data_IF_468270022512
#
_entry.id   IF_468270022512
#
_cell.length_a   1.000
_cell.length_b   1.000
_cell.length_c   1.000
_cell.angle_alpha   90.00
_cell.angle_beta   90.00
_cell.angle_gamma   90.00
#
_symmetry.space_group_name_H-M   'P 1'
#
loop_
_entity.id
_entity.type
_entity.pdbx_description
1 polymer ?
#
# COMPACT_ATOMS: atom_id res chain seq x y z
N UNK A 1 -61.62 -58.99 44.24
CA UNK A 1 -60.96 -59.18 42.80
C UNK A 1 -60.04 -58.15 42.88
N UNK A 2 -59.14 -57.99 42.60
CA UNK A 2 -58.17 -56.69 42.76
C UNK A 2 -57.55 -56.86 41.39
N UNK A 3 -57.67 -56.21 40.42
CA UNK A 3 -57.49 -55.41 38.79
C UNK A 3 -55.77 -54.68 38.93
N UNK A 4 -54.87 -54.78 38.53
CA UNK A 4 -53.58 -54.44 38.35
C UNK A 4 -53.68 -53.11 37.68
N UNK A 5 -53.15 -52.11 38.21
CA UNK A 5 -52.56 -51.05 37.61
C UNK A 5 -51.60 -51.02 36.76
N UNK A 6 -51.96 -50.77 35.25
CA UNK A 6 -50.59 -50.30 34.36
C UNK A 6 -49.97 -49.16 34.82
N UNK A 7 -48.75 -49.51 34.80
CA UNK A 7 -47.56 -48.84 34.82
C UNK A 7 -46.73 -48.00 33.44
N UNK A 8 -46.97 -46.91 33.12
CA UNK A 8 -46.74 -46.23 31.75
C UNK A 8 -45.49 -45.73 32.30
N UNK A 9 -44.85 -46.13 30.94
CA UNK A 9 -43.21 -45.75 30.97
C UNK A 9 -42.57 -44.25 30.96
N UNK A 10 -41.96 -43.82 31.62
CA UNK A 10 -41.44 -42.36 31.43
C UNK A 10 -40.43 -42.71 30.15
N UNK A 11 -40.65 -41.87 29.47
CA UNK A 11 -39.44 -42.07 28.43
C UNK A 11 -38.82 -40.71 28.49
N UNK A 12 -37.73 -40.46 29.45
CA UNK A 12 -36.80 -39.68 29.65
C UNK A 12 -35.85 -39.68 28.45
N UNK A 13 -36.34 -39.17 27.08
CA UNK A 13 -35.61 -38.79 26.04
C UNK A 13 -35.02 -37.30 26.05
N UNK A 14 -33.78 -37.13 27.13
CA UNK A 14 -32.99 -35.82 27.19
C UNK A 14 -32.97 -35.48 25.01
N UNK A 15 -33.41 -33.96 24.87
CA UNK A 15 -33.07 -33.71 23.37
C UNK A 15 -31.99 -33.84 23.25
N UNK A 16 -31.67 -34.02 21.87
CA UNK A 16 -30.54 -34.72 21.05
C UNK A 16 -29.81 -33.50 21.68
N UNK A 17 -28.36 -33.15 21.78
CA UNK A 17 -27.51 -32.29 21.94
C UNK A 17 -26.96 -32.21 20.59
N UNK A 18 -27.61 -31.32 19.98
CA UNK A 18 -27.12 -30.28 18.84
C UNK A 18 -25.54 -30.42 18.71
N UNK A 19 -25.00 -31.26 17.84
CA UNK A 19 -23.45 -31.04 17.00
C UNK A 19 -22.30 -29.98 17.65
N UNK A 20 -21.76 -30.01 18.76
CA UNK A 20 -21.23 -28.41 18.82
C UNK A 20 -19.80 -28.91 17.70
N UNK A 21 -20.08 -27.78 16.84
CA UNK A 21 -19.40 -27.30 15.97
C UNK A 21 -17.23 -27.50 16.84
N UNK A 22 -16.69 -27.66 16.94
CA UNK A 22 -15.07 -27.74 17.63
C UNK A 22 -14.82 -25.96 17.03
N UNK A 23 -14.08 -25.74 18.39
CA UNK A 23 -13.74 -24.11 17.77
C UNK A 23 -12.87 -24.12 16.55
N UNK A 24 -12.02 -24.76 16.59
CA UNK A 24 -11.07 -25.16 14.71
C UNK A 24 -12.05 -24.72 13.61
N UNK A 25 -13.25 -25.65 13.70
CA UNK A 25 -13.31 -25.60 12.82
C UNK A 25 -14.22 -24.21 12.46
N UNK A 26 -15.00 -23.56 13.26
CA UNK A 26 -15.79 -22.14 13.31
C UNK A 26 -14.54 -21.39 13.04
N UNK A 27 -13.36 -21.23 13.27
CA UNK A 27 -11.66 -20.40 13.08
C UNK A 27 -12.12 -20.49 11.71
N UNK A 28 -11.81 -21.81 10.84
CA UNK A 28 -11.78 -21.94 9.55
C UNK A 28 -12.60 -21.77 8.65
N UNK A 29 -13.85 -21.55 9.22
CA UNK A 29 -15.14 -21.47 8.17
C UNK A 29 -15.06 -19.42 8.32
N UNK A 30 -14.97 -19.03 9.69
CA UNK A 30 -14.57 -17.82 9.59
C UNK A 30 -13.75 -17.10 9.22
N UNK A 31 -12.46 -17.40 9.15
CA UNK A 31 -11.39 -16.59 8.44
C UNK A 31 -11.45 -16.62 6.94
N UNK A 32 -12.74 -17.54 6.27
CA UNK A 32 -12.92 -17.72 4.42
C UNK A 32 -13.90 -16.38 4.60
N UNK A 33 -14.29 -15.74 5.60
CA UNK A 33 -15.62 -14.18 5.33
C UNK A 33 -14.69 -13.12 5.32
N UNK A 34 -15.32 -12.21 4.36
CA UNK A 34 -14.78 -10.77 4.25
C UNK A 34 -15.41 -10.01 5.72
N UNK A 35 -14.22 -9.41 6.10
CA UNK A 35 -13.63 -8.98 7.41
C UNK A 35 -15.06 -8.42 8.11
N UNK A 36 -15.93 -7.82 7.67
CA UNK A 36 -17.39 -7.19 7.97
C UNK A 36 -18.07 -8.50 8.48
N UNK A 37 -18.58 -9.34 7.81
CA UNK A 37 -19.03 -10.64 8.46
C UNK A 37 -18.25 -11.40 9.80
N UNK A 38 -16.89 -11.34 9.76
CA UNK A 38 -16.24 -11.44 11.32
C UNK A 38 -16.45 -10.68 12.33
N UNK A 39 -16.80 -9.58 12.02
CA UNK A 39 -16.70 -8.38 12.71
C UNK A 39 -18.25 -8.24 13.61
N UNK A 40 -19.51 -8.42 12.46
CA UNK A 40 -20.52 -8.50 12.86
C UNK A 40 -20.65 -9.67 13.79
N UNK A 41 -20.42 -11.32 13.33
CA UNK A 41 -20.32 -12.25 14.39
C UNK A 41 -19.51 -12.06 15.95
N UNK A 42 -18.95 -10.69 16.22
CA UNK A 42 -18.55 -10.80 17.16
C UNK A 42 -19.65 -10.75 18.25
N UNK A 43 -21.06 -10.25 17.80
CA UNK A 43 -22.13 -9.92 19.02
C UNK A 43 -23.00 -11.17 18.74
N UNK A 44 -22.33 -11.79 18.28
CA UNK A 44 -23.28 -13.30 18.44
C UNK A 44 -23.45 -13.74 20.15
N UNK A 45 -22.04 -14.18 20.50
CA UNK A 45 -21.68 -14.68 21.76
C UNK A 45 -20.48 -14.70 22.09
N UNK A 46 -20.30 -14.71 23.61
CA UNK A 46 -19.05 -14.40 23.83
C UNK A 46 -17.56 -15.21 23.15
N UNK A 47 -17.92 -16.46 22.91
CA UNK A 47 -17.10 -17.54 22.74
C UNK A 47 -16.59 -16.93 21.07
N UNK A 48 -17.72 -16.81 20.15
CA UNK A 48 -17.38 -16.07 18.78
C UNK A 48 -16.51 -14.61 19.33
N UNK A 49 -17.16 -14.08 20.20
CA UNK A 49 -16.14 -12.31 20.43
C UNK A 49 -14.65 -12.81 20.75
N UNK A 50 -14.34 -13.53 21.68
CA UNK A 50 -13.27 -13.86 22.33
C UNK A 50 -12.62 -14.84 20.94
N UNK A 51 -12.86 -15.43 20.33
CA UNK A 51 -12.38 -16.61 18.61
C UNK A 51 -11.69 -15.19 18.22
N UNK A 52 -12.45 -14.21 17.19
CA UNK A 52 -12.33 -13.58 16.62
C UNK A 52 -11.98 -12.22 16.71
N UNK A 53 -11.43 -12.26 18.39
CA UNK A 53 -10.66 -11.13 18.38
C UNK A 53 -9.01 -11.76 19.20
N UNK A 54 -8.92 -13.11 18.91
CA UNK A 54 -7.35 -13.61 19.43
C UNK A 54 -6.40 -13.13 17.94
N UNK A 55 -5.27 -13.26 18.16
CA UNK A 55 -4.22 -12.57 17.01
C UNK A 55 -4.14 -14.01 16.32
N UNK A 56 -4.25 -14.94 16.86
CA UNK A 56 -3.89 -16.07 16.33
C UNK A 56 -5.39 -16.29 14.86
N UNK A 57 -6.75 -15.98 15.28
CA UNK A 57 -7.54 -15.90 13.77
C UNK A 57 -7.30 -14.79 13.59
N UNK A 58 -6.91 -13.44 13.93
CA UNK A 58 -6.83 -12.34 13.01
C UNK A 58 -5.48 -12.31 11.98
N UNK A 59 -4.34 -13.36 12.19
CA UNK A 59 -3.23 -14.04 11.04
C UNK A 59 -3.73 -14.58 10.76
N UNK A 60 -4.84 -15.72 10.70
CA UNK A 60 -5.47 -16.66 9.70
C UNK A 60 -5.71 -16.21 9.02
N UNK A 61 -7.29 -15.24 9.22
CA UNK A 61 -7.77 -14.41 8.56
C UNK A 61 -7.09 -13.72 7.57
N UNK A 62 -5.98 -12.85 7.58
CA UNK A 62 -5.21 -12.00 7.01
C UNK A 62 -4.22 -13.22 5.89
N UNK A 63 -4.18 -14.50 6.20
CA UNK A 63 -3.73 -15.41 5.20
C UNK A 63 -4.12 -15.85 4.39
N UNK A 64 -5.49 -15.62 4.45
CA UNK A 64 -6.71 -16.43 3.99
C UNK A 64 -7.30 -14.82 2.74
N UNK A 65 -6.98 -13.82 3.34
CA UNK A 65 -7.43 -12.57 2.69
C UNK A 65 -7.55 -11.97 1.42
N UNK A 66 -7.73 -12.21 0.40
CA UNK A 66 -7.10 -11.65 -1.15
C UNK A 66 -6.69 -10.57 -1.43
N UNK A 67 -5.50 -10.91 -1.55
CA UNK A 67 -4.78 -9.22 -1.90
C UNK A 67 -5.46 -8.46 -2.97
N UNK A 68 -4.83 -7.08 -3.11
CA UNK A 68 -5.36 -6.31 -4.07
C UNK A 68 -6.66 -6.18 -4.09
N UNK A 69 -7.27 -6.03 -3.04
CA UNK A 69 -8.67 -5.85 -3.20
C UNK A 69 -9.26 -4.34 -3.32
N UNK A 70 -8.14 -3.32 -2.54
CA UNK A 70 -8.25 -2.12 -2.25
C UNK A 70 -7.02 -1.02 -2.64
N UNK A 71 -7.27 -0.08 -2.93
CA UNK A 71 -6.45 1.33 -3.03
C UNK A 71 -6.77 2.45 -1.51
N UNK A 72 -5.82 2.49 -1.20
CA UNK A 72 -6.31 3.78 -0.46
C UNK A 72 -6.18 4.93 -1.13
N UNK A 73 -7.10 5.59 -1.47
CA UNK A 73 -7.35 7.05 -2.11
C UNK A 73 -7.09 8.03 -1.31
N UNK A 74 -6.09 9.37 -1.46
CA UNK A 74 -6.36 9.96 -0.54
C UNK A 74 -6.78 11.31 -1.53
N UNK A 75 -7.27 11.97 -0.73
CA UNK A 75 -7.99 13.54 -1.07
C UNK A 75 -7.64 14.14 -0.29
N UNK A 76 -6.64 15.53 -1.28
CA UNK A 76 -6.19 17.21 -0.49
C UNK A 76 -7.28 17.40 -0.72
N UNK A 77 -7.68 17.85 0.60
CA UNK A 77 -8.70 19.02 0.53
C UNK A 77 -7.95 20.66 0.44
N UNK A 78 -7.42 21.39 -0.13
CA UNK A 78 -7.47 22.59 0.00
C UNK A 78 -8.04 23.45 0.20
N UNK A 79 -8.85 23.77 1.40
CA UNK A 79 -9.84 24.81 2.02
C UNK A 79 -8.47 25.80 2.13
N UNK A 80 -8.38 27.01 1.47
CA UNK A 80 -7.52 28.10 1.97
C UNK A 80 -7.36 28.41 3.31
N UNK A 81 -8.46 28.20 3.78
CA UNK A 81 -8.49 28.80 5.64
C UNK A 81 -8.81 27.87 6.57
N UNK A 82 -8.26 26.12 5.97
CA UNK A 82 -7.80 25.20 6.95
C UNK A 82 -6.87 24.43 7.06
N UNK A 83 -6.29 24.30 7.87
CA UNK A 83 -5.24 23.47 7.90
C UNK A 83 -5.46 22.39 7.07
N UNK A 84 -4.14 21.81 6.12
CA UNK A 84 -4.39 20.36 5.16
C UNK A 84 -5.37 19.61 5.68
N UNK A 85 -6.51 19.22 5.04
CA UNK A 85 -7.10 18.32 5.60
C UNK A 85 -6.98 16.92 4.55
N UNK A 86 -6.59 15.81 5.33
CA UNK A 86 -6.36 14.57 4.11
C UNK A 86 -7.08 13.53 4.75
N UNK A 87 -8.48 13.09 3.60
CA UNK A 87 -8.86 12.11 3.68
C UNK A 87 -8.30 11.32 3.03
N UNK A 88 -8.90 9.75 3.71
CA UNK A 88 -8.02 8.75 3.06
C UNK A 88 -8.90 7.55 3.14
N UNK A 89 -9.25 6.57 1.94
CA UNK A 89 -10.38 5.75 2.13
C UNK A 89 -9.90 4.94 1.30
N UNK A 90 -10.05 3.64 2.29
CA UNK A 90 -10.27 2.43 1.32
C UNK A 90 -11.02 2.32 0.02
N UNK A 91 -10.54 1.92 -1.21
CA UNK A 91 -11.94 1.75 -2.22
C UNK A 91 -11.39 0.54 -3.04
N UNK A 92 -12.54 -0.46 -3.29
CA UNK A 92 -12.63 -1.24 -3.77
C UNK A 92 -12.24 -1.24 -4.97
N UNK A 93 -10.98 -2.31 -6.09
CA UNK A 93 -10.68 -2.39 -7.59
C UNK A 93 -11.27 -2.56 -8.00
N UNK A 94 -12.57 -3.13 -7.71
CA UNK A 94 -13.73 -3.77 -8.29
C UNK A 94 -14.27 -2.73 -9.05
N UNK A 95 -14.89 -1.78 -8.27
CA UNK A 95 -15.31 -0.56 -8.43
C UNK A 95 -14.62 0.44 -9.46
N UNK A 96 -13.43 0.53 -9.17
CA UNK A 96 -13.04 1.13 -10.54
C UNK A 96 -12.48 0.50 -11.94
N UNK A 97 -13.14 -1.01 -11.62
CA UNK A 97 -12.96 -2.14 -13.31
C UNK A 97 -14.33 -2.15 -13.14
N UNK A 98 -15.20 -1.84 -12.56
CA UNK A 98 -16.77 -2.27 -13.12
C UNK A 98 -17.77 -0.11 -13.81
N UNK A 99 -17.10 0.85 -13.76
CA UNK A 99 -17.11 1.73 -14.25
C UNK A 99 -17.31 1.59 -15.47
N UNK A 100 -18.34 1.56 -16.19
CA UNK A 100 -19.00 0.98 -17.60
C UNK A 100 -19.07 2.10 -18.00
N UNK A 101 -18.46 2.13 -19.40
CA UNK A 101 -18.34 2.86 -20.63
C UNK A 101 -19.55 3.81 -20.79
N UNK A 102 -20.06 4.86 -20.67
CA UNK A 102 -20.79 5.70 -21.28
C UNK A 102 -20.81 6.02 -23.01
N UNK A 103 -21.16 5.58 -23.72
CA UNK A 103 -20.29 6.16 -25.07
C UNK A 103 -20.34 7.45 -25.38
N UNK A 104 -20.75 8.32 -24.34
CA UNK A 104 -21.07 10.08 -24.75
C UNK A 104 -20.00 10.41 -24.32
N UNK A 105 -19.41 9.81 -23.03
CA UNK A 105 -18.49 10.49 -22.12
C UNK A 105 -16.97 10.15 -22.04
N UNK A 106 -16.42 10.21 -22.77
CA UNK A 106 -14.43 9.59 -22.87
C UNK A 106 -13.85 10.34 -21.80
N UNK A 107 -14.93 10.88 -20.51
CA UNK A 107 -14.41 10.85 -19.11
C UNK A 107 -15.40 11.20 -18.32
N UNK A 108 -15.34 9.87 -17.18
CA UNK A 108 -15.83 10.03 -16.31
C UNK A 108 -15.38 10.86 -15.21
N UNK A 109 -15.96 11.45 -14.33
CA UNK A 109 -15.51 11.66 -13.14
C UNK A 109 -16.16 10.45 -12.30
N UNK A 110 -15.15 10.07 -11.27
CA UNK A 110 -15.06 9.33 -10.35
C UNK A 110 -15.99 10.23 -9.22
N UNK A 111 -16.94 10.56 -9.58
CA UNK A 111 -17.76 11.64 -8.90
C UNK A 111 -17.97 10.91 -7.87
N UNK A 112 -17.94 11.35 -6.43
CA UNK A 112 -18.11 10.83 -5.31
C UNK A 112 -17.66 9.07 -4.99
N UNK A 113 -16.72 9.07 -4.19
CA UNK A 113 -16.04 8.03 -3.20
C UNK A 113 -17.34 7.69 -2.64
N UNK A 114 -17.71 6.59 -2.69
CA UNK A 114 -19.20 6.93 -1.65
C UNK A 114 -18.68 6.69 0.00
N UNK A 115 -19.64 7.77 0.33
CA UNK A 115 -19.26 7.66 1.79
C UNK A 115 -19.56 6.95 2.50
N UNK A 116 -19.03 6.10 3.00
CA UNK A 116 -19.40 5.57 4.20
C UNK A 116 -18.38 5.75 4.78
N UNK A 117 -19.19 6.19 5.79
CA UNK A 117 -18.23 6.89 7.14
C UNK A 117 -17.39 6.13 8.16
N UNK A 118 -18.12 4.53 7.44
CA UNK A 118 -16.69 3.39 8.35
C UNK A 118 -15.78 3.57 7.99
N UNK A 119 -15.65 3.65 6.97
CA UNK A 119 -13.62 3.42 6.26
C UNK A 119 -12.99 4.79 6.16
N UNK A 120 -13.59 6.05 6.17
CA UNK A 120 -12.69 7.51 6.09
C UNK A 120 -12.15 7.93 7.21
N UNK A 121 -11.10 8.03 7.23
CA UNK A 121 -10.34 8.90 8.46
C UNK A 121 -10.69 10.67 8.05
N UNK A 122 -11.37 11.28 7.93
CA UNK A 122 -11.08 12.50 8.98
C UNK A 122 -10.21 12.46 9.92
N UNK A 123 -8.83 12.66 10.05
CA UNK A 123 -8.09 12.96 11.02
C UNK A 123 -7.18 14.22 10.80
N UNK A 124 -7.45 15.36 11.25
CA UNK A 124 -6.93 16.46 11.47
C UNK A 124 -5.40 16.28 12.11
N UNK A 125 -4.98 15.57 12.78
CA UNK A 125 -3.96 14.86 13.53
C UNK A 125 -2.74 14.58 12.90
N UNK A 126 -2.88 14.04 11.59
CA UNK A 126 -2.48 13.26 10.77
C UNK A 126 -2.93 13.94 8.99
N UNK A 127 -1.48 14.23 8.43
CA UNK A 127 -1.25 14.55 7.07
C UNK A 127 -0.82 13.50 5.93
N UNK A 128 -0.42 12.51 6.06
CA UNK A 128 0.70 11.63 5.34
C UNK A 128 0.64 9.78 6.04
N UNK A 129 0.24 9.61 5.21
CA UNK A 129 0.02 7.75 4.59
C UNK A 129 1.21 7.68 4.22
N UNK A 130 1.89 6.93 5.65
CA UNK A 130 3.58 6.30 5.12
C UNK A 130 3.50 5.29 4.48
N UNK A 131 3.08 4.03 4.93
CA UNK A 131 2.34 2.78 4.52
C UNK A 131 1.57 1.96 4.55
N UNK A 132 1.51 0.66 4.24
CA UNK A 132 0.24 -0.19 4.06
C UNK A 132 0.68 -1.73 4.56
N UNK A 133 0.63 -1.84 5.31
CA UNK A 133 1.00 -3.44 5.64
C UNK A 133 -0.26 -4.05 6.39
N UNK A 134 -0.20 -5.51 5.76
CA UNK A 134 -1.23 -6.25 6.88
C UNK A 134 -2.30 -5.70 7.49
N UNK A 135 -3.02 -4.92 6.55
CA UNK A 135 -4.19 -4.29 7.05
C UNK A 135 -4.31 -2.99 7.76
N UNK A 136 -3.00 -2.81 8.08
CA UNK A 136 -2.86 -1.85 9.40
C UNK A 136 -2.07 -0.64 8.67
N UNK A 137 -2.44 0.75 8.40
CA UNK A 137 -1.68 1.93 7.82
C UNK A 137 -1.20 2.70 8.72
N UNK A 138 0.07 2.98 8.26
CA UNK A 138 0.91 3.81 9.59
C UNK A 138 1.01 5.25 8.87
N UNK A 139 0.47 5.99 9.89
CA UNK A 139 -0.21 7.49 9.37
C UNK A 139 0.76 8.29 10.33
N UNK A 140 1.63 9.62 9.90
CA UNK A 140 2.07 10.62 10.31
C UNK A 140 1.68 12.09 10.70
N UNK A 141 1.64 12.26 11.49
CA UNK A 141 1.01 13.76 12.31
C UNK A 141 2.40 14.26 12.35
N UNK A 142 2.19 16.14 11.94
CA UNK A 142 3.36 16.73 12.77
C UNK A 142 2.64 18.09 13.64
N UNK A 143 3.07 18.84 14.21
CA UNK A 143 2.89 19.86 15.02
C UNK A 143 4.43 20.68 14.67
N UNK A 144 3.92 22.56 14.35
CA UNK A 144 5.01 23.42 14.04
C UNK A 144 4.98 24.28 15.27
N UNK A 145 5.75 24.21 16.33
CA UNK A 145 6.07 25.15 17.03
C UNK A 145 7.53 26.61 16.66
N UNK A 146 7.18 27.76 17.08
CA UNK A 146 8.26 28.62 16.49
C UNK A 146 10.11 27.92 16.64
N UNK A 147 9.91 27.05 17.68
CA UNK A 147 11.30 26.07 18.13
C UNK A 147 11.07 24.95 18.25
N UNK A 148 10.01 23.82 17.72
CA UNK A 148 9.74 22.64 18.28
C UNK A 148 9.21 22.73 16.75
N UNK A 149 9.63 21.16 16.40
CA UNK A 149 8.62 20.77 15.12
C UNK A 149 8.66 19.13 15.73
N UNK A 150 7.93 18.55 16.20
CA UNK A 150 7.40 17.31 16.68
C UNK A 150 6.77 16.15 15.53
N UNK A 151 7.05 15.53 15.27
CA UNK A 151 6.18 14.21 14.78
C UNK A 151 5.60 13.29 15.94
N UNK A 152 4.40 12.79 14.83
CA UNK A 152 4.62 11.38 15.99
C UNK A 152 3.56 10.53 14.67
N UNK A 153 3.49 9.29 14.73
CA UNK A 153 3.17 8.40 14.44
C UNK A 153 1.30 7.79 14.92
N UNK A 154 0.75 7.20 13.99
CA UNK A 154 -0.47 6.54 14.50
C UNK A 154 -0.52 5.40 13.41
N UNK A 155 -1.09 4.19 14.04
CA UNK A 155 -1.86 3.00 13.25
C UNK A 155 -3.19 3.43 13.65
N UNK A 156 -3.67 2.82 12.24
CA UNK A 156 -5.19 2.82 11.83
C UNK A 156 -5.51 1.64 10.80
N UNK A 157 -6.20 0.69 11.51
CA UNK A 157 -7.20 -0.15 10.66
C UNK A 157 -8.40 0.24 10.47
N UNK A 158 -8.69 0.43 9.16
CA UNK A 158 -9.88 0.37 8.45
C UNK A 158 -10.71 -0.07 8.49
N UNK A 159 -10.56 -1.07 8.50
CA UNK A 159 -11.70 -2.48 8.74
C UNK A 159 -12.33 -2.39 9.78
N UNK A 160 -11.52 -2.33 10.80
CA UNK A 160 -12.16 -2.17 12.30
C UNK A 160 -12.77 -0.80 13.19
N UNK A 161 -12.04 -0.18 11.91
CA UNK A 161 -12.41 1.59 12.68
C UNK A 161 -11.42 2.02 13.84
N UNK A 162 -10.42 1.57 13.93
CA UNK A 162 -9.40 1.29 14.88
C UNK A 162 -8.14 2.21 14.76
N UNK A 163 -8.37 3.09 15.58
CA UNK A 163 -7.34 4.46 15.93
C UNK A 163 -6.02 4.14 17.31
N UNK A 164 -4.93 4.10 16.72
CA UNK A 164 -4.09 3.72 18.07
C UNK A 164 -3.68 4.97 18.53
N UNK A 165 -3.33 5.53 19.52
CA UNK A 165 -2.53 6.73 20.37
C UNK A 165 -1.59 7.65 19.55
N UNK A 166 -1.36 8.70 19.46
CA UNK A 166 0.13 9.04 19.04
C UNK A 166 1.23 8.34 19.96
N UNK A 167 2.59 7.59 18.71
CA UNK A 167 4.07 7.08 19.26
C UNK A 167 4.33 7.45 18.57
N UNK A 168 5.64 6.86 18.99
CA UNK A 168 7.25 7.37 18.23
C UNK A 168 7.34 9.04 17.91
N UNK A 169 6.98 9.53 19.29
CA UNK A 169 7.41 10.99 19.23
C UNK A 169 8.73 11.31 18.10
N UNK A 170 9.15 12.64 17.47
CA UNK A 170 10.60 12.90 17.31
C UNK A 170 10.47 14.41 17.46
N UNK A 171 11.20 14.98 17.46
CA UNK A 171 11.27 16.47 17.72
C UNK A 171 12.83 16.42 16.46
N UNK A 172 12.76 18.07 15.76
CA UNK A 172 13.38 18.60 14.77
C UNK A 172 14.10 17.25 14.14
N UNK A 173 14.04 16.60 13.83
CA UNK A 173 14.69 15.73 12.89
C UNK A 173 13.65 15.83 11.74
N UNK A 174 14.12 16.02 10.12
CA UNK A 174 13.91 16.30 8.83
C UNK A 174 14.08 14.84 8.23
N UNK A 175 13.18 13.97 8.17
CA UNK A 175 13.46 12.85 7.49
C UNK A 175 12.04 12.12 6.74
N UNK A 176 12.14 11.11 5.62
CA UNK A 176 11.39 10.30 5.42
C UNK A 176 11.19 9.69 5.89
N UNK A 177 9.50 8.76 6.13
CA UNK A 177 9.22 7.69 6.73
C UNK A 177 8.90 6.62 5.41
N UNK A 178 9.16 5.12 5.70
CA UNK A 178 8.54 4.06 5.72
C UNK A 178 8.27 2.89 6.37
N UNK A 179 7.10 2.11 6.47
CA UNK A 179 6.41 1.19 7.21
C UNK A 179 6.45 -0.25 6.65
N UNK A 180 6.87 -0.72 7.58
CA UNK A 180 6.36 -2.73 7.07
C UNK A 180 6.41 -3.19 8.27
N UNK A 181 6.73 -4.84 8.57
CA UNK A 181 6.03 -6.14 9.32
C UNK A 181 7.57 -6.47 9.64
N UNK A 182 8.07 -6.81 10.80
CA UNK A 182 9.14 -7.85 10.83
C UNK A 182 8.25 -9.33 11.09
N UNK A 183 8.89 -10.53 10.51
CA UNK A 183 7.96 -11.37 10.71
C UNK A 183 8.64 -12.12 11.52
N UNK A 184 9.86 -12.16 11.98
CA UNK A 184 11.05 -12.80 12.82
C UNK A 184 10.04 -12.26 14.80
N UNK A 185 10.16 -11.09 14.66
CA UNK A 185 9.60 -10.43 16.17
C UNK A 185 7.66 -10.11 15.95
N UNK A 186 7.35 -10.74 14.99
CA UNK A 186 5.78 -10.60 14.88
C UNK A 186 5.32 -9.03 15.31
N UNK A 187 6.34 -8.13 14.90
CA UNK A 187 6.16 -6.79 15.23
C UNK A 187 5.89 -6.15 14.09
N UNK A 188 5.00 -4.25 14.19
CA UNK A 188 4.94 -3.78 13.04
C UNK A 188 6.55 -2.80 13.57
N UNK A 189 6.85 -2.34 12.32
CA UNK A 189 8.24 -1.02 12.65
C UNK A 189 8.20 0.07 11.67
N UNK A 190 8.27 1.01 11.77
CA UNK A 190 8.35 2.21 11.11
C UNK A 190 9.58 3.10 10.70
N UNK A 191 10.62 3.20 9.69
CA UNK A 191 12.26 3.28 9.41
C UNK A 191 11.84 4.67 8.88
N UNK A 192 12.28 5.82 10.07
CA UNK A 192 12.81 7.28 9.39
C UNK A 192 14.28 7.76 9.11
N UNK A 193 13.99 8.09 7.96
CA UNK A 193 15.89 8.01 7.39
C UNK A 193 15.88 9.96 6.54
N UNK A 194 16.81 9.88 6.59
CA UNK A 194 17.66 11.14 5.56
C UNK A 194 18.79 10.02 5.41
N UNK A 195 19.87 11.27 4.52
CA UNK A 195 21.29 10.48 3.94
C UNK A 195 21.57 9.97 4.56
N UNK A 196 22.03 10.87 5.60
CA UNK A 196 22.90 10.39 6.66
C UNK A 196 22.55 9.81 8.32
N UNK A 197 21.37 9.32 8.28
CA UNK A 197 20.51 8.69 9.46
C UNK A 197 19.95 8.24 9.06
N UNK A 198 19.76 6.70 9.76
CA UNK A 198 18.70 5.91 9.56
C UNK A 198 17.95 5.70 10.96
N UNK A 199 16.66 5.66 11.50
CA UNK A 199 15.97 5.12 12.65
C UNK A 199 15.09 4.13 12.56
N UNK A 200 15.19 3.65 12.95
CA UNK A 200 14.08 2.10 13.29
C UNK A 200 13.28 2.52 14.52
N UNK A 201 11.88 2.47 14.60
CA UNK A 201 10.77 2.51 15.32
C UNK A 201 9.95 0.94 15.32
N UNK A 202 10.25 0.31 16.65
CA UNK A 202 9.19 -0.16 17.09
C UNK A 202 7.87 -0.17 17.52
N UNK A 203 6.69 -0.84 16.80
CA UNK A 203 5.68 0.09 17.55
C UNK A 203 5.01 -1.03 19.27
N UNK A 204 5.65 -2.10 19.25
CA UNK A 204 5.64 -2.50 20.66
C UNK A 204 6.21 -2.35 21.58
N UNK A 205 7.65 -1.87 21.96
CA UNK A 205 8.38 -0.72 22.64
C UNK A 205 8.27 0.26 22.78
N UNK A 206 7.70 1.39 22.02
CA UNK A 206 7.96 2.77 21.67
C UNK A 206 9.34 3.50 21.47
N UNK A 207 9.86 2.78 21.08
CA UNK A 207 11.42 2.66 20.76
C UNK A 207 12.02 3.63 19.88
N UNK A 208 12.55 4.56 19.67
CA UNK A 208 13.37 4.76 18.49
C UNK A 208 15.02 4.04 18.46
N UNK A 209 15.52 3.37 17.71
CA UNK A 209 16.50 2.90 17.72
C UNK A 209 17.37 3.56 16.46
N UNK A 210 18.78 3.61 16.58
CA UNK A 210 19.43 4.12 15.16
C UNK A 210 20.09 2.92 15.07
N UNK A 211 20.32 2.69 13.68
CA UNK A 211 20.99 1.87 12.94
C UNK A 211 21.30 1.86 12.28
N UNK A 212 22.32 1.60 11.10
CA UNK A 212 23.99 2.03 10.49
C UNK A 212 22.85 2.33 9.08
N UNK A 213 24.03 3.66 8.93
CA UNK A 213 23.29 4.70 7.48
C UNK A 213 23.13 3.31 6.35
N UNK A 214 22.23 4.60 5.32
CA UNK A 214 22.94 3.37 3.88
C UNK A 214 23.92 3.10 3.45
N UNK A 215 24.42 2.47 2.72
CA UNK A 215 25.58 1.73 1.83
C UNK A 215 25.37 2.45 0.96
N UNK A 216 24.69 2.56 0.25
CA UNK A 216 24.25 3.98 -0.81
C UNK A 216 22.98 4.62 -0.54
N UNK A 217 23.49 5.59 -0.47
CA UNK A 217 21.87 6.85 -0.23
C UNK A 217 20.89 6.37 -1.25
N UNK A 218 19.41 6.24 -0.80
CA UNK A 218 18.11 6.04 -1.72
C UNK A 218 18.34 7.43 -2.57
N UNK A 219 17.22 7.17 -3.91
CA UNK A 219 17.19 7.96 -4.64
C UNK A 219 16.44 8.85 -4.05
N UNK A 220 16.60 10.43 -4.14
CA UNK A 220 16.32 11.84 -4.05
C UNK A 220 15.73 11.71 -2.48
N UNK A 221 16.61 11.57 -1.65
CA UNK A 221 16.35 11.56 -0.14
C UNK A 221 16.91 13.18 -0.24
N UNK A 222 17.45 13.64 -0.28
CA UNK A 222 18.15 14.78 -0.49
C UNK A 222 17.50 15.66 -1.29
N UNK A 223 16.90 15.67 -2.56
CA UNK A 223 16.76 16.22 -3.98
C UNK A 223 15.24 17.65 -3.35
N UNK A 224 16.20 18.68 -3.56
CA UNK A 224 15.59 19.90 -3.41
C UNK A 224 15.05 20.19 -4.67
N UNK A 225 15.19 19.07 -5.75
CA UNK A 225 14.88 19.63 -6.98
C UNK A 225 13.33 19.43 -7.06
N UNK A 226 12.64 20.43 -7.72
CA UNK A 226 11.09 20.75 -7.44
C UNK A 226 10.42 19.76 -8.51
N UNK A 227 10.92 19.17 -9.24
CA UNK A 227 10.53 18.47 -10.62
C UNK A 227 10.31 16.81 -10.05
N UNK A 228 10.87 16.22 -9.35
CA UNK A 228 10.97 15.12 -8.59
C UNK A 228 9.41 14.75 -7.97
N UNK A 229 9.47 13.45 -7.52
CA UNK A 229 8.31 12.62 -6.71
C UNK A 229 8.78 12.70 -5.48
N UNK A 230 8.66 13.42 -4.97
CA UNK A 230 9.07 13.22 -3.87
C UNK A 230 8.79 11.73 -3.01
N UNK A 231 7.38 11.31 -2.72
CA UNK A 231 6.82 10.37 -1.91
C UNK A 231 6.72 8.72 -2.58
N UNK A 232 7.06 8.81 -4.07
CA UNK A 232 7.16 7.52 -4.99
C UNK A 232 8.89 6.71 -4.34
N UNK A 233 9.94 7.51 -4.01
CA UNK A 233 10.65 7.28 -3.43
C UNK A 233 10.84 6.47 -1.92
N UNK A 234 9.80 6.95 -1.53
CA UNK A 234 9.47 6.67 0.10
C UNK A 234 10.07 4.87 0.68
N UNK A 235 11.25 3.99 -0.42
CA UNK A 235 11.07 2.69 0.02
C UNK A 235 9.28 1.85 0.26
N UNK A 236 9.53 0.71 -0.22
CA UNK A 236 8.34 -0.25 -0.37
C UNK A 236 8.96 -1.71 0.35
N UNK A 237 7.87 -1.84 1.00
CA UNK A 237 8.34 -2.98 1.96
C UNK A 237 7.67 -4.18 1.17
N UNK A 238 8.18 -5.33 1.14
CA UNK A 238 7.87 -7.04 0.46
C UNK A 238 8.75 -7.87 1.29
N UNK A 239 8.29 -8.99 1.96
CA UNK A 239 9.19 -10.17 2.39
C UNK A 239 10.03 -9.63 3.35
N UNK A 240 9.46 -8.69 4.59
CA UNK A 240 9.75 -8.57 5.96
C UNK A 240 11.22 -7.30 5.44
N UNK A 241 11.53 -7.15 4.04
CA UNK A 241 12.45 -5.96 4.10
C UNK A 241 11.84 -4.68 3.55
N UNK A 242 12.62 -3.76 3.82
CA UNK A 242 12.21 -2.35 2.91
C UNK A 242 13.17 -1.86 1.72
N UNK A 243 12.86 -1.61 0.70
CA UNK A 243 13.48 -1.62 -0.77
C UNK A 243 13.25 -0.17 -1.27
N UNK A 244 14.77 0.27 -1.22
CA UNK A 244 14.59 1.64 -2.24
C UNK A 244 16.00 1.93 -3.10
N UNK A 245 15.28 1.87 -4.37
CA UNK A 245 16.32 2.65 -5.54
C UNK A 245 17.19 3.44 -5.12
N UNK A 246 18.36 3.31 -5.32
CA UNK A 246 20.01 4.42 -4.89
C UNK A 246 20.17 4.12 -6.46
N UNK A 247 21.34 5.25 -6.45
CA UNK A 247 22.57 5.59 -7.27
C UNK A 247 23.71 5.49 -6.92
N UNK A 248 24.96 4.43 -7.28
CA UNK A 248 25.81 4.42 -6.55
C UNK A 248 26.61 5.99 -6.36
N UNK A 249 27.66 6.06 -5.65
CA UNK A 249 28.61 6.74 -6.18
C UNK A 249 28.48 8.43 -6.11
N UNK A 250 27.14 8.88 -5.84
CA UNK A 250 26.93 10.19 -5.91
C UNK A 250 25.82 10.88 -5.00
N UNK A 251 25.69 11.84 -4.24
CA UNK A 251 25.53 13.00 -3.51
C UNK A 251 24.57 13.61 -4.40
N UNK A 252 25.59 14.16 -5.41
CA UNK A 252 25.20 15.28 -6.29
C UNK A 252 25.41 14.79 -7.90
N UNK A 253 24.54 14.54 -8.34
CA UNK A 253 24.72 13.63 -10.34
C UNK A 253 23.40 14.97 -11.27
N UNK A 254 24.32 14.87 -12.23
CA UNK A 254 23.36 15.41 -13.19
C UNK A 254 22.81 13.58 -13.89
N UNK A 255 21.52 13.76 -14.56
CA UNK A 255 21.02 12.72 -14.96
C UNK A 255 22.10 12.35 -16.43
N UNK A 256 21.99 13.40 -16.96
CA UNK A 256 23.31 12.19 -18.22
C UNK A 256 24.81 12.00 -17.61
N UNK A 257 25.12 11.95 -16.56
CA UNK A 257 26.41 11.27 -16.16
C UNK A 257 26.32 10.12 -15.90
N UNK A 258 25.16 9.77 -15.40
CA UNK A 258 24.41 8.70 -14.85
C UNK A 258 24.79 7.38 -16.18
N UNK A 259 25.43 6.48 -15.45
CA UNK A 259 25.29 4.94 -16.07
C UNK A 259 24.59 3.92 -15.08
N UNK A 260 23.80 2.54 -16.45
CA UNK A 260 23.36 1.97 -15.87
C UNK A 260 23.73 0.66 -14.70
N UNK A 261 24.95 0.69 -14.28
CA UNK A 261 25.80 -0.07 -13.58
C UNK A 261 25.32 0.63 -12.08
N UNK A 262 25.29 1.64 -11.93
CA UNK A 262 25.28 2.74 -10.79
C UNK A 262 24.31 2.20 -10.12
N UNK A 263 22.89 1.84 -10.85
CA UNK A 263 21.61 2.01 -9.94
C UNK A 263 21.23 0.67 -9.34
N UNK A 264 21.09 0.69 -8.28
CA UNK A 264 21.15 -0.48 -7.32
C UNK A 264 20.06 -0.49 -6.73
N UNK A 265 19.13 -1.45 -5.86
CA UNK A 265 18.14 -1.59 -4.48
C UNK A 265 18.48 -1.82 -3.79
N UNK A 266 18.66 -0.96 -2.79
CA UNK A 266 18.90 -1.10 -1.04
C UNK A 266 17.84 -1.54 -0.42
N UNK A 267 18.11 -2.51 0.40
CA UNK A 267 17.33 -3.45 0.66
C UNK A 267 17.36 -3.53 2.04
N UNK A 268 16.93 -3.33 2.89
CA UNK A 268 17.02 -3.13 3.99
C UNK A 268 16.30 -4.68 4.99
N UNK A 269 16.23 -5.61 5.68
CA UNK A 269 16.10 -6.57 6.48
C UNK A 269 15.17 -5.96 7.94
N UNK A 270 13.82 -6.26 8.18
CA UNK A 270 13.21 -5.72 9.30
C UNK A 270 13.85 -6.28 10.77
N UNK A 271 14.25 -7.68 10.32
CA UNK A 271 14.38 -8.90 11.18
C UNK A 271 16.21 -8.44 11.77
N UNK A 272 16.69 -8.43 11.28
CA UNK A 272 18.40 -8.39 11.22
C UNK A 272 18.88 -6.46 11.58
N UNK A 273 17.95 -5.50 10.72
CA UNK A 273 18.31 -4.24 10.79
C UNK A 273 19.45 -4.07 9.59
N UNK A 274 19.96 -4.99 9.11
CA UNK A 274 20.92 -5.04 7.93
C UNK A 274 20.56 -4.15 6.47
N UNK A 275 21.95 -4.55 6.33
CA UNK A 275 21.05 -3.85 4.42
C UNK A 275 22.20 -4.84 3.31
N UNK A 276 21.50 -5.45 2.02
CA UNK A 276 21.91 -5.93 0.95
C UNK A 276 21.57 -5.25 -0.16
N UNK A 277 22.31 -5.00 -1.03
CA UNK A 277 22.17 -4.51 -2.44
C UNK A 277 21.44 -5.83 -3.40
N UNK A 278 20.43 -5.10 -4.10
CA UNK A 278 19.76 -6.12 -5.33
C UNK A 278 20.15 -5.28 -6.57
N UNK A 279 20.53 -6.23 -7.42
CA UNK A 279 20.74 -5.31 -9.01
C UNK A 279 19.45 -4.79 -9.74
N UNK A 280 19.35 -4.07 -10.38
CA UNK A 280 17.97 -4.22 -11.94
C UNK A 280 18.46 -5.33 -12.23
N UNK A 281 17.00 -5.63 -13.02
CA UNK A 281 16.78 -7.07 -14.52
C UNK A 281 17.80 -6.67 -15.24
N UNK A 282 18.43 -7.60 -15.64
CA UNK A 282 19.60 -7.84 -16.65
C UNK A 282 18.91 -6.96 -17.86
N UNK A 283 17.68 -6.92 -18.45
CA UNK A 283 16.68 -6.11 -19.35
C UNK A 283 16.65 -4.95 -19.17
N UNK A 284 17.91 -4.37 -17.86
CA UNK A 284 17.64 -2.68 -17.97
C UNK A 284 18.94 -2.28 -18.25
N UNK A 285 18.99 -1.93 -19.66
CA UNK A 285 20.28 -1.88 -20.49
C UNK A 285 20.85 -0.43 -20.89
N UNK A 286 20.01 0.56 -20.17
CA UNK A 286 20.60 1.84 -20.72
C UNK A 286 19.40 2.57 -19.64
N UNK A 287 19.97 4.00 -19.47
CA UNK A 287 19.64 5.07 -18.59
C UNK A 287 18.22 5.75 -19.53
N UNK A 288 16.87 5.45 -18.53
CA UNK A 288 16.12 5.81 -19.00
C UNK A 288 15.89 7.35 -19.03
N UNK A 289 15.13 8.13 -19.81
CA UNK A 289 15.06 9.99 -19.79
C UNK A 289 14.34 10.35 -18.59
N UNK A 290 13.24 9.24 -17.88
CA UNK A 290 12.62 9.71 -16.79
C UNK A 290 13.13 8.72 -16.12
N UNK A 291 12.93 8.78 -14.66
CA UNK A 291 13.52 8.07 -13.55
C UNK A 291 12.67 6.53 -13.55
N UNK A 292 13.55 5.65 -13.32
CA UNK A 292 12.76 4.40 -13.02
C UNK A 292 12.07 4.55 -11.44
N UNK A 293 11.07 3.20 -11.32
CA UNK A 293 10.66 3.10 -9.75
C UNK A 293 10.82 2.00 -9.57
N UNK A 294 10.86 1.89 -8.05
CA UNK A 294 10.33 0.07 -7.39
C UNK A 294 9.37 0.47 -6.60
N UNK A 295 8.23 -0.92 -7.01
CA UNK A 295 7.12 -1.35 -6.22
C UNK A 295 6.61 -2.04 -6.02
N UNK A 296 5.42 -2.47 -5.40
CA UNK A 296 5.01 -4.03 -4.77
C UNK A 296 3.85 -4.18 -5.87
N UNK A 297 3.37 -5.40 -6.38
CA UNK A 297 2.69 -5.88 -7.12
C UNK A 297 2.43 -7.12 -6.78
N UNK A 298 1.65 -8.24 -6.72
CA UNK A 298 1.13 -9.49 -6.05
C UNK A 298 2.29 -9.98 -5.16
N UNK A 299 2.56 -9.03 -3.85
CA UNK A 299 3.61 -9.35 -2.94
C UNK A 299 5.09 -9.99 -3.79
N UNK A 300 5.12 -9.13 -4.98
CA UNK A 300 6.41 -8.87 -5.70
C UNK A 300 7.06 -7.70 -5.63
N UNK A 301 8.01 -7.89 -5.86
CA UNK A 301 8.95 -6.48 -5.81
C UNK A 301 8.80 -6.44 -7.29
N UNK A 302 9.03 -5.42 -7.67
CA UNK A 302 8.80 -4.38 -9.11
C UNK A 302 9.56 -3.57 -9.54
N UNK A 303 10.14 -3.82 -10.80
CA UNK A 303 10.91 -2.57 -11.51
C UNK A 303 10.41 -2.26 -12.68
N UNK A 304 10.20 -1.17 -12.56
CA UNK A 304 9.98 -0.36 -14.00
C UNK A 304 10.45 0.50 -14.30
N UNK A 305 11.01 1.10 -15.96
CA UNK A 305 11.63 2.21 -16.51
C UNK A 305 11.18 1.91 -17.92
N UNK A 306 11.24 3.31 -18.86
CA UNK A 306 11.46 3.76 -19.61
C UNK A 306 12.52 3.17 -20.77
N UNK A 307 11.71 2.29 -21.69
CA UNK A 307 12.88 1.72 -22.66
C UNK A 307 12.96 2.50 -23.65
N UNK A 308 14.08 2.97 -24.41
CA UNK A 308 14.46 3.59 -25.83
C UNK A 308 13.44 5.07 -26.03
N UNK A 309 13.04 5.53 -24.68
CA UNK A 309 11.98 6.55 -25.22
C UNK A 309 10.57 5.70 -25.66
N UNK A 310 10.16 4.56 -25.97
CA UNK A 310 9.26 4.25 -26.80
C UNK A 310 8.61 3.46 -25.85
N UNK A 311 9.08 2.47 -25.22
CA UNK A 311 8.27 1.41 -24.22
C UNK A 311 8.35 1.82 -22.82
N UNK A 312 7.13 1.42 -22.02
CA UNK A 312 7.31 1.68 -20.57
C UNK A 312 7.29 0.06 -20.41
N UNK A 313 8.39 -0.40 -19.48
CA UNK A 313 8.89 -2.09 -19.15
C UNK A 313 8.48 -2.13 -17.84
N UNK A 314 7.66 -3.04 -17.25
CA UNK A 314 7.70 -3.57 -16.00
C UNK A 314 8.26 -5.06 -16.17
N UNK A 315 9.21 -5.27 -15.01
CA UNK A 315 9.56 -6.26 -14.53
C UNK A 315 9.38 -6.87 -12.78
N UNK A 316 8.92 -8.16 -12.55
CA UNK A 316 8.91 -8.90 -11.37
C UNK A 316 10.04 -9.67 -10.83
N UNK A 317 9.74 -9.91 -9.31
CA UNK A 317 11.00 -10.57 -9.17
C UNK A 317 10.11 -11.51 -8.45
N UNK A 318 10.43 -12.65 -8.99
CA UNK A 318 9.52 -13.99 -9.06
C UNK A 318 9.53 -14.51 -7.62
N UNK A 319 11.11 -14.54 -6.80
CA UNK A 319 11.74 -14.84 -5.32
C UNK A 319 12.42 -13.64 -5.10
N UNK A 320 11.91 -13.30 -3.98
CA UNK A 320 12.35 -11.91 -3.69
C UNK A 320 13.77 -12.33 -3.08
N UNK A 321 14.82 -11.39 -3.51
CA UNK A 321 16.38 -11.57 -3.48
C UNK A 321 17.12 -12.28 -4.22
N UNK A 322 16.47 -12.94 -5.36
CA UNK A 322 17.01 -14.05 -6.14
C UNK A 322 16.94 -13.64 -7.39
N UNK A 323 18.23 -12.81 -8.10
CA UNK A 323 18.57 -11.89 -9.16
C UNK A 323 18.09 -12.54 -10.62
N UNK A 324 18.13 -13.81 -10.53
CA UNK A 324 17.85 -14.82 -12.04
C UNK A 324 16.02 -14.66 -12.01
N UNK A 325 15.79 -14.61 -10.99
CA UNK A 325 13.99 -14.64 -10.82
C UNK A 325 13.20 -13.43 -11.27
N UNK A 326 14.24 -12.27 -11.72
CA UNK A 326 13.74 -11.11 -12.60
C UNK A 326 13.03 -11.43 -14.14
N UNK A 327 11.77 -11.71 -14.41
CA UNK A 327 11.31 -11.71 -15.28
C UNK A 327 10.03 -10.84 -15.67
N UNK A 328 10.63 -10.12 -16.81
CA UNK A 328 9.31 -9.00 -17.30
C UNK A 328 8.21 -9.46 -17.58
N UNK A 329 7.36 -8.49 -17.07
CA UNK A 329 5.99 -8.75 -16.61
C UNK A 329 5.20 -8.63 -17.97
N UNK A 330 5.37 -6.81 -18.03
CA UNK A 330 5.08 -6.12 -19.44
C UNK A 330 5.77 -5.39 -20.01
N UNK A 331 5.62 -5.04 -21.41
CA UNK A 331 6.52 -3.95 -22.23
C UNK A 331 5.07 -3.50 -22.92
N UNK A 332 4.71 -2.26 -22.95
CA UNK A 332 3.77 -1.01 -23.32
C UNK A 332 4.02 -0.42 -23.98
N UNK A 333 3.80 0.06 -25.47
CA UNK A 333 4.33 0.73 -26.33
C UNK A 333 3.19 2.76 -25.84
N UNK A 334 4.37 3.20 -26.11
CA UNK A 334 3.27 4.47 -25.52
C UNK A 334 2.35 4.85 -26.26
N UNK A 335 2.66 4.47 -27.61
CA UNK A 335 1.34 4.63 -28.78
C UNK A 335 0.09 3.91 -27.85
N UNK A 336 0.10 2.76 -27.52
CA UNK A 336 -1.11 2.26 -26.88
C UNK A 336 -1.19 2.71 -25.58
N UNK A 337 -1.11 3.40 -25.23
CA UNK A 337 -1.06 4.48 -23.36
C UNK A 337 -1.30 5.77 -24.27
N UNK A 338 -1.90 6.51 -25.20
CA UNK A 338 -1.97 7.56 -26.15
C UNK A 338 -3.54 7.72 -25.45
N UNK A 339 -3.90 8.81 -24.63
CA UNK A 339 -4.72 8.83 -24.19
C UNK A 339 -5.36 10.53 -25.08
N UNK A 340 -6.69 10.50 -25.45
CA UNK A 340 -6.39 10.83 -26.55
C UNK A 340 -7.41 12.38 -25.65
N UNK A 341 -6.48 13.24 -25.48
CA UNK A 341 -6.47 14.18 -24.88
C UNK A 341 -6.47 15.38 -26.09
N UNK A 342 -7.47 15.96 -26.91
CA UNK A 342 -7.42 16.88 -27.81
C UNK A 342 -6.26 18.31 -27.43
N UNK A 343 -5.20 17.68 -27.16
CA UNK A 343 -3.59 18.75 -26.85
C UNK A 343 -3.06 18.28 -27.96
N UNK A 344 -2.71 19.13 -29.03
CA UNK A 344 -1.48 19.35 -30.10
C UNK A 344 -0.15 18.05 -29.71
N UNK A 345 -0.10 17.58 -31.16
CA UNK A 345 0.81 16.72 -31.86
C UNK A 345 2.38 17.40 -31.13
N UNK A 346 2.45 17.98 -30.20
CA UNK A 346 4.01 18.14 -29.95
C UNK A 346 4.55 16.80 -29.12
N UNK A 347 5.60 16.18 -30.26
CA UNK A 347 6.73 15.46 -29.50
C UNK A 347 7.54 15.18 -28.17
N UNK A 348 7.15 16.73 -27.46
CA UNK A 348 7.95 17.29 -26.56
C UNK A 348 6.98 17.31 -25.14
N UNK A 349 5.60 16.53 -25.75
CA UNK A 349 5.31 16.19 -24.22
C UNK A 349 5.23 14.61 -23.87
N UNK A 350 5.52 13.41 -24.58
CA UNK A 350 5.96 12.25 -24.64
C UNK A 350 7.14 11.91 -23.48
N UNK A 351 8.02 13.25 -23.77
CA UNK A 351 9.34 12.51 -23.09
C UNK A 351 9.32 13.22 -21.79
N UNK A 352 8.45 13.83 -20.61
CA UNK A 352 8.08 13.84 -19.20
C UNK A 352 6.83 13.02 -18.67
N UNK A 353 6.52 11.81 -19.27
CA UNK A 353 5.48 11.03 -19.07
C UNK A 353 6.36 9.92 -17.87
N UNK A 354 5.71 10.50 -16.41
CA UNK A 354 6.07 9.31 -15.60
C UNK A 354 5.02 8.41 -15.68
N UNK A 355 5.05 7.18 -14.77
CA UNK A 355 3.95 5.92 -14.76
C UNK A 355 4.27 5.04 -13.72
N UNK A 356 3.46 4.91 -12.74
CA UNK A 356 3.55 4.59 -11.27
C UNK A 356 2.71 3.14 -11.25
N UNK A 357 3.25 2.33 -11.67
CA UNK A 357 2.09 0.64 -11.34
C UNK A 357 1.93 1.19 -9.81
N UNK A 358 0.16 1.07 -9.59
CA UNK A 358 -0.07 0.81 -8.25
C UNK A 358 -0.82 -0.67 -7.74
N UNK A 359 -1.61 -1.05 -8.93
CA UNK A 359 -1.99 -2.42 -9.06
C UNK A 359 -2.39 -2.74 -10.17
N UNK A 360 -2.29 -4.60 -9.74
CA UNK A 360 -2.55 -5.19 -10.45
C UNK A 360 -3.45 -5.98 -10.18
N UNK A 361 -4.49 -6.74 -11.53
CA UNK A 361 -5.75 -7.54 -10.98
C UNK A 361 -5.66 -8.43 -12.50
N UNK A 362 -5.75 -9.91 -11.99
CA UNK A 362 -5.27 -10.60 -12.94
C UNK A 362 -6.51 -11.34 -13.56
N UNK A 363 -8.01 -11.17 -12.93
CA UNK A 363 -8.54 -11.86 -13.26
C UNK A 363 -9.65 -10.63 -14.65
N UNK A 364 -8.99 -9.38 -14.58
CA UNK A 364 -9.68 -8.44 -15.50
C UNK A 364 -8.46 -7.91 -16.59
N UNK A 365 -7.32 -8.84 -16.24
CA UNK A 365 -6.24 -8.32 -16.95
C UNK A 365 -6.02 -6.77 -16.94
N UNK A 366 -5.74 -6.49 -15.88
CA UNK A 366 -5.71 -4.29 -15.54
C UNK A 366 -4.58 -4.10 -15.09
N UNK A 367 -4.06 -3.46 -15.26
CA UNK A 367 -2.55 -2.63 -14.94
C UNK A 367 -3.33 -1.22 -14.05
N UNK A 368 -3.44 -1.12 -13.22
CA UNK A 368 -3.81 0.50 -13.05
C UNK A 368 -2.32 1.40 -12.12
N UNK A 369 -2.13 2.38 -13.32
CA UNK A 369 -0.60 3.04 -13.19
C UNK A 369 -1.39 4.73 -12.89
N UNK A 370 -0.86 5.51 -11.98
CA UNK A 370 -0.59 7.02 -11.53
C UNK A 370 0.18 7.38 -12.54
N UNK A 371 -0.39 8.29 -13.06
CA UNK A 371 0.35 9.27 -14.49
C UNK A 371 0.26 10.77 -13.72
N UNK A 372 0.94 11.50 -14.71
CA UNK A 372 0.93 13.50 -14.66
C UNK A 372 1.02 14.00 -15.93
N UNK A 373 0.51 14.69 -15.78
CA UNK A 373 0.66 15.66 -17.22
C UNK A 373 1.97 16.43 -16.66
N UNK A 374 2.77 16.86 -17.14
CA UNK A 374 3.43 18.16 -17.07
C UNK A 374 4.50 18.19 -16.09
N UNK A 375 4.83 17.07 -15.31
CA UNK A 375 5.83 17.18 -14.65
C UNK A 375 5.66 17.60 -13.00
N UNK A 376 4.65 18.29 -13.16
CA UNK A 376 3.55 18.31 -11.12
C UNK A 376 3.55 17.49 -10.60
N UNK A 377 4.02 17.77 -9.63
CA UNK A 377 3.54 15.90 -8.69
C UNK A 377 2.38 16.06 -8.04
N UNK A 378 1.94 17.41 -8.11
CA UNK A 378 0.54 18.09 -6.91
C UNK A 378 -0.59 18.01 -8.09
N UNK A 379 -0.22 18.26 -9.02
CA UNK A 379 -1.15 18.80 -9.81
C UNK A 379 -1.54 17.72 -10.86
N UNK A 380 -2.96 17.51 -11.79
CA UNK A 380 -3.11 17.02 -12.84
C UNK A 380 -2.73 15.43 -13.01
N UNK A 381 -3.04 14.73 -11.46
CA UNK A 381 -2.62 13.33 -11.34
C UNK A 381 -3.89 12.31 -11.84
N UNK A 382 -3.66 11.25 -12.67
CA UNK A 382 -4.48 10.39 -12.81
C UNK A 382 -3.97 9.18 -13.05
N UNK A 383 -5.34 8.30 -12.71
CA UNK A 383 -4.86 6.89 -12.90
C UNK A 383 -5.15 6.28 -14.71
N UNK A 384 -4.52 5.37 -14.80
CA UNK A 384 -4.68 4.83 -16.02
C UNK A 384 -4.86 3.39 -15.82
N UNK A 385 -6.34 2.47 -16.40
CA UNK A 385 -6.72 1.39 -16.53
C UNK A 385 -6.21 0.98 -17.93
N UNK A 386 -5.05 -0.29 -17.52
CA UNK A 386 -4.41 -0.82 -19.18
C UNK A 386 -5.10 -1.89 -18.98
N UNK A 387 -5.56 -2.32 -19.97
CA UNK A 387 -5.71 -3.82 -20.61
C UNK A 387 -5.14 -4.55 -20.79
N UNK A 388 -3.95 -5.65 -20.29
CA UNK A 388 -3.09 -6.30 -21.04
C UNK A 388 -2.79 -7.04 -22.23
N UNK A 389 -4.64 -7.74 -22.05
CA UNK A 389 -4.56 -8.94 -22.94
C UNK A 389 -5.70 -8.25 -24.10
N UNK A 390 -6.08 -6.90 -24.40
CA UNK A 390 -6.27 -6.30 -24.95
C UNK A 390 -5.11 -5.34 -25.71
N UNK A 391 -4.11 -4.96 -24.91
CA UNK A 391 -2.85 -4.14 -25.70
C UNK A 391 -3.61 -2.82 -25.38
N UNK A 392 -4.81 -2.07 -24.83
CA UNK A 392 -4.83 -1.03 -24.55
C UNK A 392 -5.85 -0.35 -23.37
N UNK A 393 -6.05 1.09 -23.35
CA UNK A 393 -6.28 1.71 -22.30
C UNK A 393 -7.75 1.23 -22.06
N UNK A 394 -8.43 1.04 -21.40
CA UNK A 394 -9.86 1.02 -20.71
C UNK A 394 -10.32 2.02 -20.55
N UNK A 395 -9.65 2.75 -19.27
CA UNK A 395 -10.35 4.10 -18.63
C UNK A 395 -8.78 5.10 -18.02
N UNK A 396 -9.29 5.96 -18.19
CA UNK A 396 -8.41 7.75 -17.43
C UNK A 396 -9.72 8.15 -16.74
N UNK A 397 -9.15 8.17 -15.44
CA UNK A 397 -9.76 8.84 -14.46
C UNK A 397 -9.54 10.52 -15.17
N UNK A 398 -10.70 11.41 -14.36
CA UNK A 398 -10.48 12.57 -14.72
C UNK A 398 -9.68 13.84 -13.90
N UNK A 399 -8.94 14.78 -14.49
CA UNK A 399 -8.46 15.55 -13.42
C UNK A 399 -9.33 16.06 -12.14
N UNK A 400 -10.31 16.36 -12.45
CA UNK A 400 -11.40 17.22 -11.46
C UNK A 400 -11.27 16.42 -10.27
N UNK A 401 -10.98 14.96 -9.57
CA UNK A 401 -10.49 14.36 -8.69
C UNK A 401 -9.41 15.13 -8.00
N UNK A 402 -9.75 15.44 -6.82
CA UNK A 402 -8.67 16.12 -5.79
C UNK A 402 -7.94 14.87 -5.36
N UNK A 403 -7.71 13.66 -6.00
CA UNK A 403 -7.16 12.11 -5.54
C UNK A 403 -5.68 12.15 -6.15
N UNK A 404 -5.08 12.31 -4.91
CA UNK A 404 -3.69 11.95 -5.08
C UNK A 404 -2.91 10.49 -5.55
N UNK A 405 -3.27 10.21 -6.98
CA UNK A 405 -2.45 9.05 -7.02
C UNK A 405 -1.42 8.40 -6.89
N UNK A 406 -0.24 9.50 -6.79
CA UNK A 406 1.16 8.78 -6.41
C UNK A 406 0.91 8.41 -4.94
N UNK A 407 0.04 8.94 -4.26
CA UNK A 407 0.32 8.42 -2.48
C UNK A 407 -0.14 7.26 -2.46
N UNK A 408 -1.24 7.04 -3.44
CA UNK A 408 -2.35 5.80 -3.36
C UNK A 408 -1.45 4.23 -2.96
N UNK A 409 -1.79 3.60 -2.05
CA UNK A 409 -1.32 2.35 -1.53
C UNK A 409 -2.00 1.20 -1.33
N UNK A 410 -1.53 0.21 -1.87
CA UNK A 410 -2.40 -1.38 -1.83
C UNK A 410 -2.96 -1.34 -0.37
N UNK A 411 -4.49 -1.90 -0.64
CA UNK A 411 -4.75 -1.97 1.03
C UNK A 411 -5.20 -3.70 0.91
N UNK A 412 -5.09 -4.21 2.19
CA UNK A 412 -6.44 -5.72 2.24
C UNK A 412 -6.78 -5.67 3.37
N UNK A 413 -8.07 -6.00 3.49
CA UNK A 413 -9.01 -5.33 4.78
C UNK A 413 -8.45 -6.28 5.60
N UNK A 414 -8.38 -6.42 7.20
CA UNK A 414 -7.41 -7.25 8.29
C UNK A 414 -8.43 -7.08 9.52
N UNK A 415 -8.53 -8.07 10.35
CA UNK A 415 -8.86 -7.76 11.89
C UNK A 415 -7.64 -7.80 12.55
N UNK A 416 -6.67 -7.24 12.23
CA UNK A 416 -5.22 -6.73 12.87
C UNK A 416 -5.13 -5.60 13.87
N UNK A 417 -5.04 -5.93 15.25
CA UNK A 417 -4.92 -4.68 16.20
C UNK A 417 -3.94 -3.27 15.98
N UNK A 418 -4.95 -2.15 16.30
CA UNK A 418 -3.72 -1.17 16.08
C UNK A 418 -3.48 -1.06 17.38
N UNK A 419 -3.44 -2.06 18.76
CA UNK A 419 -2.83 -1.60 20.27
C UNK A 419 -1.69 -2.92 19.60
N UNK A 420 -0.52 -2.27 19.96
CA UNK A 420 0.79 -3.45 19.61
C UNK A 420 0.34 -4.13 21.30
N UNK A 421 0.30 -5.73 21.66
CA UNK A 421 0.19 -6.55 22.45
C UNK A 421 2.01 -5.94 23.22
N UNK A 422 1.78 -5.65 24.77
CA UNK A 422 3.04 -6.45 25.11
C UNK A 422 3.42 -7.77 25.05
N UNK A 423 4.68 -7.93 25.15
CA UNK A 423 5.12 -9.13 25.06
C UNK A 423 4.83 -10.41 26.01
#
# INVERSE_FOLDING_TARGET
MNSPQAKSPHLNGAPPSLPVLLDELISQILSLLPVKTPMQMKCVCKLWKTLISDSAFAKLHLQRSPRNTHLLLIQNWSNPDEALDCSVEPFPVTNLLEVRFSPFYTYREISAIPDDPHYRLKNLDCWEVVGSCNGLLCLRGSSWAPRNHTTWLRLWNPATNTLSEKLGYQTNFCCRFTFGYDISTDSYKAVAFSANKVKVFRFGDNVWRNIECFPVVPFDVEATRLNCHPFVYNGVYVSGAINWLAIRNKIEYEWKDITVDQFVIVSLDLATETYRELLPPQGFVEVPPVEPSVTVLMDCLCFSHRSKGTHFVLWKMMEFGVQESWTQFLKISFQNLRIDHGISDSLAYDSQLFLLPLCSCERSNTLIMATNEQGDVFANQRAILFNWKHNRVDLVTSFYNDILWFFTKGYVESLVSTCPRDP
#
